data_IF_827772559243
#
_entry.id   IF_827772559243
#
_cell.length_a   1.000
_cell.length_b   1.000
_cell.length_c   1.000
_cell.angle_alpha   90.00
_cell.angle_beta   90.00
_cell.angle_gamma   90.00
#
_symmetry.space_group_name_H-M   'P 1'
#
loop_
_entity.id
_entity.type
_entity.pdbx_description
1 polymer ?
#
# COMPACT_ATOMS: atom_id res chain seq x y z
N UNK A 1 -12.08 -16.70 5.51
CA UNK A 1 -13.39 -17.82 5.90
C UNK A 1 -13.90 -17.99 4.21
N UNK A 2 -14.10 -19.62 4.42
CA UNK A 2 -14.88 -20.10 3.21
C UNK A 2 -16.62 -20.41 3.51
N UNK A 3 -17.41 -19.55 3.14
CA UNK A 3 -18.51 -20.47 3.55
C UNK A 3 -19.35 -20.91 1.83
N UNK A 4 -19.47 -22.51 2.23
CA UNK A 4 -20.54 -22.83 1.32
C UNK A 4 -21.84 -22.62 1.46
N UNK A 5 -22.33 -21.88 0.74
CA UNK A 5 -24.19 -22.71 1.25
C UNK A 5 -24.86 -23.02 -0.11
N UNK A 6 -25.32 -24.49 -0.25
CA UNK A 6 -25.99 -25.51 -0.74
C UNK A 6 -27.02 -24.98 -1.42
N UNK A 7 -27.85 -24.97 -2.71
CA UNK A 7 -29.20 -24.39 -2.96
C UNK A 7 -30.17 -25.19 -2.16
N UNK A 8 -30.70 -26.31 -1.89
CA UNK A 8 -31.79 -26.64 -0.95
C UNK A 8 -31.54 -25.66 0.48
N UNK A 9 -30.01 -25.13 1.13
CA UNK A 9 -30.37 -24.37 2.17
C UNK A 9 -30.33 -23.42 1.84
N UNK A 10 -30.93 -22.54 0.38
CA UNK A 10 -30.98 -21.15 0.43
C UNK A 10 -32.15 -21.58 -0.02
N UNK A 11 -33.33 -22.49 -0.12
CA UNK A 11 -34.65 -22.16 -0.24
C UNK A 11 -35.45 -22.83 0.83
N UNK A 12 -34.74 -23.46 2.01
CA UNK A 12 -35.03 -24.15 2.92
C UNK A 12 -35.70 -22.72 4.29
N UNK A 13 -36.90 -23.13 4.57
CA UNK A 13 -37.61 -22.19 5.46
C UNK A 13 -36.98 -22.43 7.27
N UNK A 14 -36.66 -21.42 7.80
CA UNK A 14 -36.60 -21.67 9.57
C UNK A 14 -36.56 -20.54 10.43
N UNK A 15 -36.99 -20.75 11.46
CA UNK A 15 -37.39 -19.75 12.37
C UNK A 15 -35.75 -18.94 12.62
N UNK A 16 -35.95 -17.63 12.33
CA UNK A 16 -34.89 -16.48 12.70
C UNK A 16 -34.93 -16.14 13.51
N UNK A 17 -33.93 -15.71 14.53
CA UNK A 17 -34.02 -14.64 15.93
C UNK A 17 -32.65 -14.22 15.56
N UNK A 18 -32.87 -12.85 15.36
CA UNK A 18 -32.22 -11.84 14.55
C UNK A 18 -31.21 -11.14 16.29
N UNK A 19 -30.13 -12.25 16.08
CA UNK A 19 -28.89 -11.57 17.02
C UNK A 19 -27.94 -10.56 16.97
N UNK A 20 -27.86 -9.67 17.95
CA UNK A 20 -26.70 -8.11 18.40
C UNK A 20 -25.79 -8.47 17.53
N UNK A 21 -24.58 -7.91 16.26
CA UNK A 21 -23.51 -8.60 16.89
C UNK A 21 -22.65 -7.96 17.59
N UNK A 22 -21.78 -9.06 17.90
CA UNK A 22 -20.48 -8.96 18.87
C UNK A 22 -19.80 -7.96 18.90
N UNK A 23 -19.87 -6.94 19.84
CA UNK A 23 -18.93 -5.44 19.77
C UNK A 23 -17.64 -6.27 19.17
N UNK A 24 -17.18 -5.42 18.91
CA UNK A 24 -15.51 -5.65 18.08
C UNK A 24 -14.78 -5.62 19.16
N UNK A 25 -13.57 -6.55 19.34
CA UNK A 25 -13.00 -6.51 20.84
C UNK A 25 -11.59 -6.03 20.25
N UNK A 26 -11.20 -4.41 21.16
CA UNK A 26 -10.10 -3.94 20.68
C UNK A 26 -8.82 -4.64 21.91
N UNK A 27 -7.94 -4.39 20.90
CA UNK A 27 -6.93 -5.00 21.94
C UNK A 27 -5.95 -3.87 22.45
N UNK A 28 -5.66 -3.68 23.46
CA UNK A 28 -5.32 -2.89 24.32
C UNK A 28 -4.67 -2.99 25.45
N UNK A 29 -3.86 -4.32 25.42
CA UNK A 29 -2.68 -5.35 26.07
C UNK A 29 -1.78 -5.24 25.20
N UNK A 30 -0.66 -5.12 26.05
CA UNK A 30 1.00 -5.36 25.27
C UNK A 30 1.90 -5.41 26.38
N UNK A 31 2.64 -6.07 26.46
CA UNK A 31 3.86 -6.35 26.89
C UNK A 31 4.92 -5.17 26.93
N UNK A 32 4.76 -4.45 28.18
CA UNK A 32 5.76 -3.27 28.63
C UNK A 32 7.09 -3.38 28.64
N UNK A 33 7.57 -4.81 29.33
CA UNK A 33 8.81 -4.98 29.31
C UNK A 33 9.68 -5.27 27.60
N UNK A 34 8.45 -5.80 26.32
CA UNK A 34 9.21 -5.61 25.52
C UNK A 34 9.16 -4.44 24.70
N UNK A 35 8.18 -3.62 24.95
CA UNK A 35 8.17 -1.93 24.85
C UNK A 35 9.33 -1.37 24.71
N UNK A 36 9.74 -1.31 26.54
CA UNK A 36 10.75 -1.04 27.12
C UNK A 36 12.02 -1.39 26.15
N UNK A 37 12.23 -2.58 26.58
CA UNK A 37 13.07 -3.56 25.36
C UNK A 37 13.55 -2.37 23.77
N UNK A 38 12.27 -2.29 23.44
CA UNK A 38 12.07 -1.87 21.74
C UNK A 38 12.43 -0.06 22.21
N UNK A 39 12.48 0.49 22.86
CA UNK A 39 12.73 1.39 23.04
C UNK A 39 14.25 1.54 23.05
N UNK A 40 14.73 0.79 24.37
CA UNK A 40 16.36 1.10 24.64
C UNK A 40 16.51 0.52 23.38
N UNK A 41 16.69 -0.42 22.56
CA UNK A 41 17.44 -0.53 20.57
C UNK A 41 17.08 0.19 20.25
N UNK A 42 16.03 0.96 20.29
CA UNK A 42 15.98 2.16 19.26
C UNK A 42 16.95 3.47 19.57
N UNK A 43 16.59 3.64 21.23
CA UNK A 43 17.52 4.70 21.61
C UNK A 43 19.05 4.32 21.77
N UNK A 44 19.71 3.45 21.34
CA UNK A 44 21.08 2.91 20.73
C UNK A 44 21.66 2.87 19.47
N UNK A 45 20.51 2.74 18.55
CA UNK A 45 20.74 2.57 17.03
C UNK A 45 21.41 3.60 16.39
N UNK A 46 22.11 3.78 15.70
CA UNK A 46 22.72 4.46 14.81
C UNK A 46 22.39 5.11 13.79
N UNK A 47 21.55 3.79 13.11
CA UNK A 47 21.04 3.61 11.68
C UNK A 47 19.58 3.03 11.87
N UNK A 48 18.85 3.79 12.34
CA UNK A 48 17.60 3.17 12.77
C UNK A 48 16.70 2.90 11.25
N UNK A 49 15.76 2.27 11.41
CA UNK A 49 14.60 2.08 9.92
C UNK A 49 13.46 1.92 10.41
N UNK A 50 12.32 2.69 10.21
CA UNK A 50 11.10 2.40 10.59
C UNK A 50 10.75 1.74 9.31
N UNK A 51 10.00 0.73 8.93
CA UNK A 51 9.53 -0.08 8.38
C UNK A 51 7.53 -0.74 8.64
N UNK A 52 7.03 -0.03 7.72
CA UNK A 52 5.41 0.01 7.83
C UNK A 52 4.25 -0.80 7.07
N UNK A 53 3.43 -1.13 7.40
CA UNK A 53 2.38 -1.85 6.68
C UNK A 53 1.00 -1.26 6.98
N UNK A 54 -0.10 -2.22 6.40
CA UNK A 54 -1.03 -1.82 6.65
C UNK A 54 -2.24 -2.10 7.70
N UNK A 55 -1.39 -2.46 9.25
CA UNK A 55 -1.66 -2.08 10.09
C UNK A 55 -1.80 -0.76 10.75
N UNK A 56 -0.92 0.10 10.25
CA UNK A 56 -0.80 1.29 10.86
C UNK A 56 -1.80 2.18 10.21
N UNK A 57 -2.43 1.83 9.75
CA UNK A 57 -3.80 3.01 8.41
C UNK A 57 -4.71 3.44 9.20
N UNK A 58 -5.38 3.25 10.24
CA UNK A 58 -5.66 3.76 11.70
C UNK A 58 -5.72 5.52 12.03
N UNK A 59 -6.29 6.06 12.24
CA UNK A 59 -6.09 7.52 12.73
C UNK A 59 -5.51 7.33 13.97
N UNK A 60 -5.85 6.43 14.56
CA UNK A 60 -4.78 6.44 16.06
C UNK A 60 -3.45 5.66 16.25
N UNK A 61 -3.15 5.59 14.83
CA UNK A 61 -1.53 4.69 14.48
C UNK A 61 -1.10 5.86 13.62
N UNK A 62 -1.46 6.23 13.01
CA UNK A 62 -0.67 7.19 12.13
C UNK A 62 -0.07 8.41 12.82
N UNK A 63 -0.49 9.16 13.73
CA UNK A 63 -0.16 10.55 14.33
C UNK A 63 1.07 9.70 15.60
N UNK A 64 0.71 8.58 16.05
CA UNK A 64 1.99 8.02 17.40
C UNK A 64 3.42 7.72 16.52
N UNK A 65 2.94 6.99 14.99
CA UNK A 65 3.79 6.70 14.39
C UNK A 65 4.80 7.95 13.76
N UNK A 66 4.30 9.06 13.20
CA UNK A 66 5.09 10.47 12.67
C UNK A 66 5.95 10.78 14.11
N UNK A 67 5.54 11.14 15.25
CA UNK A 67 5.81 11.29 16.29
C UNK A 67 7.09 10.72 16.44
N UNK A 68 7.17 9.39 16.10
CA UNK A 68 8.44 8.38 16.57
C UNK A 68 9.46 8.92 15.58
N UNK A 69 8.92 9.14 14.32
CA UNK A 69 9.85 9.24 13.00
C UNK A 69 10.67 10.49 13.41
N UNK A 70 9.78 11.55 14.06
CA UNK A 70 10.04 13.26 13.80
C UNK A 70 10.71 13.37 14.90
N UNK A 71 10.59 12.91 16.56
CA UNK A 71 11.30 12.57 17.99
C UNK A 71 12.90 12.03 17.68
N UNK A 72 12.59 10.79 16.98
CA UNK A 72 14.15 10.43 16.87
C UNK A 72 14.62 10.56 15.75
N UNK A 73 14.33 11.69 15.16
CA UNK A 73 14.88 11.15 13.18
C UNK A 73 15.24 10.11 12.34
N UNK A 74 13.95 8.78 12.69
CA UNK A 74 14.21 7.67 12.38
C UNK A 74 13.65 8.18 10.73
N UNK A 75 14.19 7.71 9.60
CA UNK A 75 13.38 7.48 8.40
C UNK A 75 12.93 6.57 8.30
N UNK A 76 11.75 6.37 7.45
CA UNK A 76 10.85 5.68 6.96
C UNK A 76 10.51 4.74 5.68
N UNK A 77 10.21 3.76 5.69
CA UNK A 77 9.79 3.18 4.35
C UNK A 77 8.63 2.02 4.43
N UNK A 78 7.76 2.17 3.27
CA UNK A 78 6.12 1.83 3.33
C UNK A 78 5.85 0.54 2.91
N UNK A 79 4.97 -0.30 2.98
CA UNK A 79 3.93 -1.26 2.23
C UNK A 79 3.30 -0.57 1.51
N UNK A 80 3.06 -1.16 -0.25
CA UNK A 80 1.97 -0.95 -1.09
C UNK A 80 0.52 -0.33 0.16
N UNK A 81 0.18 -1.53 0.90
CA UNK A 81 -0.92 -1.23 1.68
C UNK A 81 -1.07 0.10 2.45
N UNK A 82 0.41 0.85 3.12
CA UNK A 82 0.46 1.99 4.04
C UNK A 82 0.86 3.30 3.12
N UNK A 83 0.61 3.41 1.80
CA UNK A 83 0.78 4.68 1.18
C UNK A 83 -0.30 6.00 1.74
N UNK A 84 0.70 7.11 1.88
CA UNK A 84 -0.06 8.07 2.25
C UNK A 84 0.04 8.22 4.38
N UNK A 85 -0.01 7.42 4.92
CA UNK A 85 0.69 7.12 6.50
C UNK A 85 1.51 8.09 6.59
N UNK A 86 2.53 7.79 6.37
CA UNK A 86 3.61 9.16 6.09
C UNK A 86 3.90 9.73 4.66
N UNK A 87 3.20 10.93 5.22
CA UNK A 87 2.84 12.06 4.02
C UNK A 87 3.59 12.26 2.97
N UNK A 88 3.54 12.22 1.44
CA UNK A 88 4.36 12.95 0.44
C UNK A 88 4.96 14.24 1.11
N UNK A 89 6.37 14.13 0.73
CA UNK A 89 7.15 15.49 1.22
C UNK A 89 7.51 15.65 2.82
N UNK A 90 7.35 14.28 3.22
CA UNK A 90 7.98 14.50 4.52
C UNK A 90 9.23 13.85 4.20
N UNK A 91 10.54 14.56 5.20
CA UNK A 91 11.67 14.02 5.08
C UNK A 91 11.97 12.84 5.74
N UNK A 92 11.01 12.49 6.42
CA UNK A 92 11.26 10.81 7.01
C UNK A 92 10.76 9.71 5.67
N UNK A 93 9.69 9.89 4.88
CA UNK A 93 9.71 8.94 4.14
C UNK A 93 10.77 8.75 2.69
N UNK A 94 11.06 7.70 2.93
CA UNK A 94 11.62 6.97 1.46
C UNK A 94 11.17 6.75 0.97
N UNK A 95 9.74 6.71 0.78
CA UNK A 95 8.70 5.79 -0.49
C UNK A 95 8.71 4.39 -0.16
N UNK A 96 8.00 3.75 -1.24
CA UNK A 96 8.17 2.17 -1.19
C UNK A 96 8.59 1.14 -0.81
N UNK A 97 8.84 0.30 0.17
CA UNK A 97 9.86 -1.00 -0.20
C UNK A 97 9.73 -1.83 -1.27
N UNK A 98 10.46 -2.85 -1.78
CA UNK A 98 10.43 -4.34 -2.01
C UNK A 98 10.62 -3.80 -3.36
N UNK A 99 10.31 -4.85 -4.32
CA UNK A 99 10.42 -5.47 -5.69
C UNK A 99 9.85 -3.97 -6.91
N UNK A 100 9.05 -3.09 -6.35
CA UNK A 100 8.36 -2.00 -7.03
C UNK A 100 8.87 -0.74 -6.31
N UNK A 101 9.36 -0.75 -5.10
CA UNK A 101 9.82 0.03 -4.27
C UNK A 101 11.15 1.19 -5.20
N UNK A 102 11.75 2.36 -3.94
CA UNK A 102 12.36 2.80 -4.89
C UNK A 102 14.06 2.02 -4.33
N UNK A 103 15.20 2.94 -4.99
CA UNK A 103 16.73 2.50 -4.60
C UNK A 103 16.77 2.62 -3.33
N UNK A 104 16.66 3.93 -2.80
CA UNK A 104 16.60 4.17 -1.43
C UNK A 104 15.98 3.75 -0.31
N UNK A 105 14.76 3.10 -0.52
CA UNK A 105 14.20 2.32 0.43
C UNK A 105 15.13 1.04 0.83
N UNK A 106 15.02 0.22 -0.43
CA UNK A 106 15.69 -0.87 -0.33
C UNK A 106 16.75 -1.28 -0.13
N UNK A 107 18.02 0.11 -0.11
CA UNK A 107 19.19 0.24 0.29
C UNK A 107 19.07 0.50 1.84
N UNK A 108 18.33 1.65 2.57
CA UNK A 108 18.10 1.56 3.58
C UNK A 108 17.73 0.38 4.77
N UNK A 109 17.07 -0.54 4.47
CA UNK A 109 16.80 -2.13 5.10
C UNK A 109 17.70 -2.72 5.07
N UNK A 110 18.78 -2.68 3.91
CA UNK A 110 20.07 -3.43 3.68
C UNK A 110 21.02 -2.80 4.45
N UNK A 111 21.38 -2.04 5.18
CA UNK A 111 22.28 -0.87 5.89
C UNK A 111 21.40 -0.20 7.07
N UNK A 112 20.46 -0.63 7.55
CA UNK A 112 20.00 -0.10 8.85
C UNK A 112 20.63 -1.37 9.71
N UNK A 113 20.71 -0.27 11.13
CA UNK A 113 21.49 -1.54 12.02
C UNK A 113 20.20 -1.75 13.25
N UNK A 114 19.05 -1.13 13.17
CA UNK A 114 17.65 -1.62 14.02
C UNK A 114 16.71 -1.49 12.88
N UNK A 115 15.82 -2.64 12.67
CA UNK A 115 14.53 -2.40 11.93
C UNK A 115 12.82 -2.82 12.35
N UNK A 116 12.43 -1.32 12.47
CA UNK A 116 11.63 -1.34 13.67
C UNK A 116 9.86 -1.21 12.60
N UNK A 117 9.74 -3.32 12.32
CA UNK A 117 8.53 -3.35 11.97
C UNK A 117 6.75 -3.08 12.53
N UNK A 118 6.26 -2.08 11.79
CA UNK A 118 4.90 -2.25 12.65
C UNK A 118 3.98 -2.51 11.64
N UNK A 119 3.38 -3.58 12.11
CA UNK A 119 2.07 -3.91 10.95
C UNK A 119 2.43 -3.80 9.62
N UNK A 120 3.12 -4.82 9.65
CA UNK A 120 3.41 -5.29 8.34
C UNK A 120 3.98 -6.95 8.81
N UNK A 121 3.67 -7.64 7.66
CA UNK A 121 4.07 -9.29 7.95
C UNK A 121 4.93 -9.46 6.42
N UNK A 122 5.83 -8.65 6.25
CA UNK A 122 7.23 -9.48 5.52
C UNK A 122 6.49 -9.54 4.28
N UNK A 123 6.29 -9.65 3.61
CA UNK A 123 5.30 -10.75 2.31
C UNK A 123 6.63 -10.34 1.32
N UNK A 124 6.36 -11.73 0.42
CA UNK A 124 7.31 -11.90 -0.60
C UNK A 124 7.88 -11.15 -1.60
N UNK A 125 6.56 -9.92 -1.57
CA UNK A 125 6.96 -8.70 -2.79
C UNK A 125 7.97 -7.82 -2.00
N UNK A 126 8.10 -7.96 -0.81
CA UNK A 126 9.02 -7.10 -0.10
C UNK A 126 10.09 -7.98 0.34
N UNK A 127 10.62 -8.59 1.06
CA UNK A 127 11.03 -10.04 1.46
C UNK A 127 11.64 -11.15 0.79
N UNK A 128 12.27 -10.75 -1.01
CA UNK A 128 12.17 -11.15 -1.52
C UNK A 128 13.36 -12.76 -1.32
N UNK A 129 14.08 -12.69 -0.48
CA UNK A 129 14.70 -13.47 0.18
C UNK A 129 14.69 -12.88 1.81
N UNK A 130 13.85 -14.11 2.53
CA UNK A 130 13.92 -13.70 3.83
C UNK A 130 15.28 -13.89 4.73
N UNK A 131 15.84 -15.00 3.84
CA UNK A 131 17.24 -15.35 4.86
C UNK A 131 18.25 -14.23 4.93
N UNK A 132 18.46 -13.00 4.11
CA UNK A 132 19.26 -12.31 3.37
C UNK A 132 18.55 -10.54 3.70
N UNK A 133 17.42 -10.80 3.76
CA UNK A 133 16.44 -9.08 4.41
C UNK A 133 16.80 -8.55 5.67
N UNK A 134 17.01 -7.62 5.42
CA UNK A 134 17.79 -6.59 6.62
C UNK A 134 18.93 -7.50 7.74
N UNK A 135 19.90 -8.47 7.25
CA UNK A 135 20.46 -9.05 7.37
C UNK A 135 21.58 -8.69 8.95
N UNK A 136 21.81 -7.29 8.77
CA UNK A 136 22.86 -6.74 9.74
C UNK A 136 21.86 -6.02 10.76
N UNK A 137 20.52 -5.91 10.92
CA UNK A 137 19.40 -5.27 12.13
C UNK A 137 19.17 -6.17 12.62
N UNK A 138 19.03 -5.44 13.87
CA UNK A 138 18.09 -6.06 14.76
C UNK A 138 16.86 -5.52 14.57
N UNK A 139 15.50 -6.92 14.33
CA UNK A 139 14.38 -6.68 13.54
C UNK A 139 13.69 -6.44 15.02
N UNK A 140 12.82 -5.57 15.42
CA UNK A 140 11.57 -5.61 15.96
C UNK A 140 10.32 -5.54 15.39
N UNK A 141 9.30 -6.33 15.79
CA UNK A 141 8.31 -6.63 14.90
C UNK A 141 7.21 -6.43 16.07
N UNK A 142 6.09 -5.38 15.37
CA UNK A 142 5.02 -5.33 16.11
C UNK A 142 3.77 -5.68 15.31
N UNK A 143 2.67 -6.10 15.87
CA UNK A 143 1.56 -6.60 15.08
C UNK A 143 0.56 -7.24 16.18
N UNK A 144 -0.76 -6.76 15.49
CA UNK A 144 -1.92 -7.22 16.37
C UNK A 144 -2.13 -8.94 16.26
N UNK A 145 -1.40 -9.69 15.43
CA UNK A 145 -1.83 -10.66 14.79
C UNK A 145 -0.39 -11.50 15.47
N UNK A 146 -0.66 -12.33 16.89
CA UNK A 146 0.22 -12.84 16.68
C UNK A 146 1.24 -14.24 15.95
N UNK A 147 0.25 -14.36 14.93
CA UNK A 147 0.41 -15.64 14.24
C UNK A 147 1.20 -15.00 12.72
N UNK A 148 1.83 -13.72 12.77
CA UNK A 148 1.98 -13.16 11.86
C UNK A 148 3.80 -12.54 12.22
N UNK A 149 4.06 -12.35 13.63
CA UNK A 149 5.29 -12.61 14.05
C UNK A 149 6.40 -13.53 13.75
N UNK A 150 7.51 -13.38 13.52
CA UNK A 150 8.86 -14.45 12.88
C UNK A 150 8.05 -14.99 11.96
N UNK A 151 6.98 -15.27 11.10
CA UNK A 151 6.48 -16.05 10.44
C UNK A 151 7.39 -16.20 9.17
N UNK A 152 7.82 -14.89 8.43
CA UNK A 152 8.31 -14.43 7.12
C UNK A 152 9.82 -14.36 7.10
N UNK A 153 10.42 -13.58 8.57
CA UNK A 153 11.46 -13.32 8.62
C UNK A 153 11.66 -13.53 9.99
N UNK A 154 12.95 -14.33 10.09
CA UNK A 154 13.05 -14.33 12.12
C UNK A 154 13.28 -12.56 12.25
N UNK A 155 13.13 -12.68 13.72
CA UNK A 155 12.65 -11.28 14.22
C UNK A 155 13.63 -11.31 15.79
N UNK A 156 14.09 -10.18 16.06
CA UNK A 156 14.87 -10.70 16.85
C UNK A 156 14.24 -10.23 18.62
N UNK A 157 13.13 -9.14 18.30
CA UNK A 157 12.02 -8.64 19.63
C UNK A 157 10.58 -8.87 18.66
N UNK A 158 9.52 -9.58 19.54
CA UNK A 158 8.32 -9.60 18.89
C UNK A 158 7.36 -8.90 19.86
N UNK A 159 6.84 -7.72 19.71
CA UNK A 159 5.43 -7.32 20.28
C UNK A 159 4.52 -7.42 20.00
N UNK A 160 3.37 -8.40 20.52
CA UNK A 160 1.81 -8.46 20.28
C UNK A 160 1.27 -7.34 20.88
N UNK A 161 0.12 -6.95 19.65
CA UNK A 161 -0.31 -5.24 20.64
C UNK A 161 -1.23 -4.74 19.16
N UNK A 162 -2.52 -3.91 19.85
CA UNK A 162 -2.43 -2.93 18.38
C UNK A 162 -1.38 -1.77 18.39
N UNK A 163 -0.86 -1.16 17.00
CA UNK A 163 -0.14 -0.17 16.61
C UNK A 163 -0.39 1.16 17.67
N UNK A 164 -1.12 1.00 17.52
CA UNK A 164 -1.36 2.47 18.40
C UNK A 164 -1.38 2.45 19.95
N UNK A 165 -1.70 1.49 20.49
CA UNK A 165 -1.44 1.56 21.67
C UNK A 165 0.53 0.84 22.22
N UNK A 166 0.78 0.42 21.61
CA UNK A 166 1.99 -0.01 21.60
C UNK A 166 2.90 0.99 21.34
N UNK A 167 2.54 2.04 20.31
CA UNK A 167 3.33 3.20 20.09
C UNK A 167 3.12 4.25 20.95
N UNK A 168 2.29 4.36 21.21
CA UNK A 168 2.09 5.59 22.40
C UNK A 168 2.81 5.09 24.02
N UNK A 169 2.50 3.85 24.20
CA UNK A 169 3.29 3.41 25.38
C UNK A 169 5.13 3.38 25.34
N UNK A 170 5.48 3.44 23.51
CA UNK A 170 7.21 3.83 23.57
C UNK A 170 6.95 5.12 23.46
N UNK A 171 6.63 5.78 22.90
CA UNK A 171 6.91 7.71 22.42
C UNK A 171 7.15 8.07 24.23
N UNK A 172 6.79 7.76 25.36
CA UNK A 172 8.18 8.71 26.48
C UNK A 172 9.07 8.17 26.56
N UNK A 173 9.00 7.12 26.11
CA UNK A 173 10.98 6.44 26.63
C UNK A 173 11.62 6.25 25.47
N UNK A 174 11.09 7.02 24.25
CA UNK A 174 11.96 7.31 23.15
C UNK A 174 12.78 9.12 23.35
N UNK A 175 13.98 8.41 23.45
CA UNK A 175 14.65 9.74 23.32
C UNK A 175 15.02 10.81 21.69
N UNK A 176 15.12 12.13 22.45
CA UNK A 176 15.75 13.04 20.93
C UNK A 176 16.78 12.52 20.41
N UNK A 177 16.64 12.09 19.24
CA UNK A 177 17.92 12.08 18.45
C UNK A 177 18.38 12.62 17.41
N UNK A 178 19.35 12.53 17.08
CA UNK A 178 19.75 12.80 15.62
C UNK A 178 20.67 11.63 14.77
N UNK A 179 20.57 11.73 13.59
CA UNK A 179 21.28 10.61 12.90
C UNK A 179 22.34 10.83 11.35
N UNK A 180 22.54 12.24 11.49
CA UNK A 180 23.71 12.73 10.76
C UNK A 180 23.99 12.10 9.47
N UNK A 181 25.00 10.98 10.19
CA UNK A 181 25.54 10.36 9.06
C UNK A 181 25.15 9.58 8.36
N UNK A 182 23.65 8.80 9.09
CA UNK A 182 23.15 8.27 8.29
C UNK A 182 21.99 8.89 6.70
N UNK A 183 21.35 9.97 8.04
CA UNK A 183 20.67 10.82 6.96
C UNK A 183 21.39 11.12 5.30
N UNK A 184 22.85 11.60 5.60
CA UNK A 184 23.79 11.39 4.80
C UNK A 184 23.85 10.67 3.91
N UNK A 185 24.46 9.06 4.31
CA UNK A 185 24.15 8.33 3.18
C UNK A 185 22.71 7.92 2.60
N UNK A 186 21.41 7.91 3.71
CA UNK A 186 20.28 8.38 2.67
C UNK A 186 20.48 9.06 1.42
N UNK A 187 20.16 10.55 1.72
CA UNK A 187 20.63 11.47 0.85
C UNK A 187 21.18 11.09 -0.37
N UNK A 188 22.70 10.62 -0.39
CA UNK A 188 23.31 9.79 -1.50
C UNK A 188 22.52 8.68 -2.45
N UNK A 189 21.61 8.33 -1.65
CA UNK A 189 20.62 7.07 -2.32
C UNK A 189 19.75 7.76 -3.01
N UNK A 190 19.14 8.39 -2.40
CA UNK A 190 18.20 9.79 -3.04
C UNK A 190 18.33 9.48 -4.29
N UNK A 191 19.50 10.47 -4.46
CA UNK A 191 19.96 11.42 -5.87
C UNK A 191 20.34 9.84 -6.82
N UNK A 192 20.03 8.48 -6.39
CA UNK A 192 20.25 7.46 -7.25
C UNK A 192 19.23 7.03 -7.58
N UNK A 193 17.82 7.34 -7.01
CA UNK A 193 16.88 6.88 -7.47
C UNK A 193 16.41 7.08 -8.70
N UNK A 194 15.18 6.36 -9.43
CA UNK A 194 15.00 6.46 -10.36
C UNK A 194 14.13 7.23 -10.67
N UNK A 195 14.08 8.82 -11.87
CA UNK A 195 13.52 9.68 -11.64
C UNK A 195 12.94 9.29 -14.00
N UNK A 196 11.97 9.51 -13.25
CA UNK A 196 11.14 8.41 -14.99
C UNK A 196 11.57 9.95 -16.04
N UNK A 197 12.15 9.70 -17.08
CA UNK A 197 12.49 10.56 -18.21
C UNK A 197 10.95 10.90 -19.09
N UNK A 198 11.12 11.80 -19.19
CA UNK A 198 9.63 12.04 -20.39
C UNK A 198 10.03 12.23 -21.62
N UNK A 199 9.42 11.36 -22.80
CA UNK A 199 9.58 11.09 -24.27
C UNK A 199 8.78 12.23 -24.81
N UNK A 200 8.86 13.51 -25.40
CA UNK A 200 8.34 14.34 -26.32
C UNK A 200 7.36 13.70 -27.09
N UNK A 201 8.00 12.53 -27.52
CA UNK A 201 6.93 11.60 -29.06
C UNK A 201 5.88 10.77 -28.00
N UNK A 202 5.30 10.62 -26.54
CA UNK A 202 5.18 9.69 -26.15
C UNK A 202 4.56 10.12 -25.14
N UNK A 203 3.15 9.97 -24.28
CA UNK A 203 3.05 10.51 -23.07
C UNK A 203 3.15 9.16 -22.22
N UNK A 204 3.69 9.37 -20.98
CA UNK A 204 4.39 8.71 -19.83
C UNK A 204 3.47 8.40 -18.94
N UNK A 205 3.37 7.49 -18.25
CA UNK A 205 2.75 7.17 -17.05
C UNK A 205 2.33 8.02 -15.98
N UNK A 206 3.74 8.89 -15.73
CA UNK A 206 4.11 9.61 -14.46
C UNK A 206 3.81 10.64 -14.81
N UNK A 207 3.89 10.94 -15.91
CA UNK A 207 3.07 12.55 -17.19
C UNK A 207 1.52 12.57 -16.32
N UNK A 208 0.79 11.96 -16.72
CA UNK A 208 -0.71 11.03 -16.49
C UNK A 208 -1.23 11.30 -15.61
N UNK A 209 -0.32 10.50 -14.10
CA UNK A 209 -0.83 10.31 -13.12
C UNK A 209 -0.35 11.90 -12.15
N UNK A 210 0.79 12.00 -12.74
CA UNK A 210 1.13 13.62 -12.02
C UNK A 210 -0.01 14.74 -12.63
N UNK A 211 -0.75 14.78 -13.79
CA UNK A 211 -1.32 15.71 -14.08
C UNK A 211 -2.64 15.61 -13.45
N UNK A 212 -3.36 14.51 -13.59
CA UNK A 212 -4.73 14.01 -12.40
C UNK A 212 -3.95 14.29 -11.24
N UNK A 213 -3.53 14.04 -10.21
CA UNK A 213 -2.95 14.41 -9.12
C UNK A 213 -3.02 16.31 -8.73
N UNK A 214 -2.33 16.82 -9.94
CA UNK A 214 -2.70 18.27 -9.59
C UNK A 214 -3.90 18.98 -10.44
N UNK A 215 -4.95 18.05 -10.92
CA UNK A 215 -6.10 18.55 -11.31
C UNK A 215 -7.00 18.25 -10.14
N UNK A 216 -6.96 16.79 -9.62
CA UNK A 216 -7.99 16.16 -8.87
C UNK A 216 -7.69 16.76 -7.33
N UNK A 217 -6.38 17.69 -6.99
CA UNK A 217 -5.63 17.90 -5.10
C UNK A 217 -5.76 17.05 -4.61
N UNK A 218 -4.89 17.49 -2.97
CA UNK A 218 -4.66 16.76 -2.12
C UNK A 218 -5.55 15.30 -1.47
N UNK A 219 -6.86 16.04 -2.01
CA UNK A 219 -7.83 15.62 -0.47
C UNK A 219 -8.45 14.28 -2.24
N UNK A 220 -7.94 13.98 -3.30
CA UNK A 220 -8.74 13.33 -4.04
C UNK A 220 -8.43 11.71 -3.62
N UNK A 221 -9.48 10.73 -3.77
CA UNK A 221 -9.11 9.10 -3.05
C UNK A 221 -8.88 8.68 -4.46
N UNK A 222 -7.64 7.91 -4.69
CA UNK A 222 -7.55 7.36 -5.60
C UNK A 222 -7.24 5.39 -5.56
N UNK A 223 -8.29 5.18 -6.59
CA UNK A 223 -7.91 3.79 -6.65
C UNK A 223 -7.43 3.13 -7.85
N UNK A 224 -7.08 2.04 -7.73
CA UNK A 224 -6.13 1.35 -8.59
C UNK A 224 -6.83 0.19 -8.93
N UNK A 225 -7.19 -0.18 -10.00
CA UNK A 225 -6.84 -2.23 -10.92
C UNK A 225 -5.70 -2.41 -10.83
N UNK A 226 -5.58 -3.76 -10.99
CA UNK A 226 -4.23 -4.91 -11.13
C UNK A 226 -3.46 -4.80 -12.37
N UNK A 227 -2.03 -4.23 -12.34
CA UNK A 227 -1.20 -4.43 -13.65
C UNK A 227 -0.35 -3.49 -13.15
N UNK A 228 0.30 -3.35 -14.42
CA UNK A 228 1.59 -1.99 -14.10
C UNK A 228 1.31 -0.36 -14.06
N UNK A 229 0.03 -0.15 -14.33
CA UNK A 229 -0.81 1.16 -14.11
C UNK A 229 -0.78 1.07 -12.02
N UNK A 230 -1.17 -0.08 -11.54
CA UNK A 230 -1.51 0.18 -10.04
C UNK A 230 0.34 0.30 -9.49
N UNK A 231 1.23 -0.21 -9.82
CA UNK A 231 2.49 0.10 -9.68
C UNK A 231 3.18 1.59 -10.19
N UNK A 232 2.66 2.17 -11.09
CA UNK A 232 3.21 3.36 -11.58
C UNK A 232 2.12 4.58 -10.73
N UNK A 233 0.99 4.25 -10.35
CA UNK A 233 0.05 5.00 -9.65
C UNK A 233 0.58 4.60 -7.81
N UNK A 234 0.85 3.85 -8.02
CA UNK A 234 1.53 3.66 -6.25
C UNK A 234 3.04 4.45 -5.86
N UNK A 235 3.63 4.97 -7.23
CA UNK A 235 4.93 5.46 -7.64
C UNK A 235 4.90 6.78 -7.54
N UNK A 236 4.19 7.22 -8.30
CA UNK A 236 4.00 8.64 -8.96
C UNK A 236 2.84 9.37 -8.17
N UNK A 237 1.49 8.99 -7.27
CA UNK A 237 0.87 9.30 -6.63
C UNK A 237 1.17 10.38 -5.19
N UNK A 238 1.10 11.32 -5.48
CA UNK A 238 1.99 12.04 -4.24
C UNK A 238 0.30 11.49 -3.15
N UNK A 239 0.96 11.10 -2.38
CA UNK A 239 0.12 9.93 -1.89
C UNK A 239 0.04 11.12 0.34
N UNK A 240 -0.53 12.02 0.31
CA UNK A 240 -1.02 12.90 1.15
C UNK A 240 -2.01 12.11 2.74
N UNK A 241 -2.86 11.50 2.65
CA UNK A 241 -3.42 10.89 3.36
C UNK A 241 -3.12 9.43 3.37
N UNK A 242 -3.53 8.65 4.78
CA UNK A 242 -3.94 7.37 4.76
C UNK A 242 -5.00 6.98 4.72
N UNK A 243 -5.17 5.62 3.90
CA UNK A 243 -6.87 5.69 3.14
C UNK A 243 -7.18 6.52 1.50
N UNK A 244 -6.26 7.16 1.64
CA UNK A 244 -6.57 7.94 -0.04
C UNK A 244 -5.80 6.71 -0.97
N UNK A 245 -5.23 5.81 -0.77
CA UNK A 245 -5.43 5.36 -1.88
C UNK A 245 -5.75 3.37 -1.77
N UNK A 246 -6.83 3.02 -2.55
CA UNK A 246 -7.18 1.51 -2.44
C UNK A 246 -7.12 1.11 -3.83
N UNK A 247 -6.47 -0.64 -3.20
CA UNK A 247 -5.75 -1.21 -3.77
C UNK A 247 -5.92 -2.48 -3.52
N UNK A 248 -5.78 -3.59 -4.45
CA UNK A 248 -5.76 -5.38 -4.33
C UNK A 248 -4.36 -5.39 -3.86
N UNK A 249 -3.77 -4.78 -3.30
CA UNK A 249 -1.97 -5.15 -2.53
C UNK A 249 -2.02 -6.47 -2.06
N UNK A 250 -3.05 -7.15 -1.30
CA UNK A 250 -2.49 -8.69 -0.71
C UNK A 250 -2.97 -9.48 -2.00
N UNK A 251 -3.86 -9.99 -2.85
CA UNK A 251 -4.27 -10.84 -3.51
C UNK A 251 -4.04 -10.76 -5.13
N UNK A 252 -3.86 -9.19 -5.51
CA UNK A 252 -3.52 -8.72 -6.58
C UNK A 252 -4.87 -9.32 -7.60
N UNK A 253 -6.40 -8.61 -7.27
CA UNK A 253 -7.32 -9.06 -8.00
C UNK A 253 -7.59 -8.09 -9.56
N UNK A 254 -7.08 -8.79 -10.33
CA UNK A 254 -7.95 -7.60 -12.04
C UNK A 254 -8.86 -7.73 -11.94
N UNK A 255 -9.94 -6.48 -11.75
CA UNK A 255 -11.26 -6.12 -12.26
C UNK A 255 -11.83 -6.28 -10.38
N UNK A 256 -10.82 -5.38 -9.66
CA UNK A 256 -11.03 -4.82 -8.14
C UNK A 256 -11.84 -3.44 -8.59
N UNK A 257 -10.81 -2.89 -9.30
CA UNK A 257 -10.56 -1.40 -9.29
C UNK A 257 -12.13 -0.43 -9.11
N UNK A 258 -12.91 -0.90 -10.37
CA UNK A 258 -14.20 -0.35 -10.46
C UNK A 258 -15.77 -0.42 -9.29
N UNK A 259 -15.37 -1.48 -8.80
CA UNK A 259 -16.18 -2.29 -7.78
C UNK A 259 -15.47 -1.42 -6.71
N UNK A 260 -14.51 -1.18 -6.09
CA UNK A 260 -13.85 -0.30 -5.31
C UNK A 260 -13.80 1.31 -5.52
N UNK A 261 -14.16 1.96 -6.82
CA UNK A 261 -14.58 3.23 -6.72
C UNK A 261 -15.33 3.34 -6.50
N UNK A 262 -16.69 2.69 -7.10
CA UNK A 262 -18.19 2.56 -6.55
C UNK A 262 -18.01 2.75 -4.94
N UNK A 263 -17.88 1.98 -4.28
CA UNK A 263 -17.45 1.60 -3.17
C UNK A 263 -17.04 2.63 -2.02
N UNK A 264 -15.91 3.25 -2.72
CA UNK A 264 -15.43 4.39 -2.30
C UNK A 264 -16.35 5.93 -2.68
N UNK A 265 -16.98 5.93 -3.70
CA UNK A 265 -17.76 7.01 -4.07
C UNK A 265 -18.54 6.74 -3.15
N UNK A 266 -19.30 5.95 -3.18
CA UNK A 266 -20.66 6.30 -1.96
C UNK A 266 -20.40 6.34 -0.50
N UNK A 267 -19.08 5.23 -0.15
CA UNK A 267 -19.17 6.01 1.03
C UNK A 267 -18.58 7.43 1.62
N UNK A 268 -17.63 8.40 0.24
CA UNK A 268 -17.71 9.42 0.64
C UNK A 268 -18.33 10.82 0.26
N UNK A 269 -19.27 10.11 -1.05
CA UNK A 269 -20.39 11.16 -1.10
C UNK A 269 -19.81 11.86 -2.39
N UNK A 270 -20.62 12.76 -3.52
CA UNK A 270 -20.27 13.01 -4.56
C UNK A 270 -19.92 13.80 -4.33
N UNK A 271 -19.05 15.02 -3.32
CA UNK A 271 -18.57 15.88 -3.21
C UNK A 271 -16.74 15.73 -3.33
N UNK A 272 -16.58 14.25 -2.87
CA UNK A 272 -15.34 14.21 -2.83
C UNK A 272 -14.98 13.24 -4.03
N UNK A 273 -13.81 13.62 -4.72
CA UNK A 273 -13.63 13.04 -5.73
C UNK A 273 -12.67 11.94 -5.67
N UNK A 274 -13.25 10.80 -6.49
CA UNK A 274 -12.68 9.23 -6.59
C UNK A 274 -12.13 8.96 -7.75
N UNK A 275 -10.59 8.92 -7.88
CA UNK A 275 -9.74 8.51 -9.41
C UNK A 275 -10.18 7.00 -9.34
N UNK A 276 -10.31 6.28 -10.22
CA UNK A 276 -9.79 5.66 -10.07
C UNK A 276 -8.54 4.89 -11.56
N UNK A 277 -7.78 4.36 -11.11
CA UNK A 277 -6.67 4.27 -12.37
C UNK A 277 -6.66 2.61 -13.00
N UNK A 278 -6.99 2.33 -14.19
CA UNK A 278 -6.91 0.97 -14.24
C UNK A 278 -6.48 0.69 -15.78
N UNK A 279 -5.98 -0.42 -16.38
CA UNK A 279 -5.52 -0.65 -17.44
C UNK A 279 -6.39 -1.76 -18.42
N UNK A 280 -6.60 -1.38 -19.64
CA UNK A 280 -7.05 -1.93 -20.69
C UNK A 280 -7.67 -3.57 -20.42
N UNK A 281 -6.95 -3.88 -20.06
CA UNK A 281 -6.66 -5.57 -19.30
C UNK A 281 -7.47 -5.76 -18.13
N UNK A 282 -7.47 -5.13 -17.11
CA UNK A 282 -8.69 -5.25 -15.96
C UNK A 282 -9.70 -4.64 -15.99
N UNK A 283 -9.89 -3.46 -16.90
CA UNK A 283 -10.79 -2.41 -17.02
C UNK A 283 -12.04 -3.41 -17.45
N UNK A 284 -11.72 -4.62 -18.39
CA UNK A 284 -12.88 -5.38 -19.25
C UNK A 284 -13.36 -6.40 -18.45
N UNK A 285 -12.51 -6.80 -17.07
CA UNK A 285 -12.77 -7.52 -16.28
C UNK A 285 -14.38 -7.59 -15.40
N UNK A 286 -14.00 -5.79 -15.53
CA UNK A 286 -15.72 -5.56 -14.52
C UNK A 286 -16.49 -4.37 -15.54
N UNK A 287 -16.01 -4.13 -16.79
CA UNK A 287 -17.27 -3.69 -17.13
C UNK A 287 -18.36 -3.11 -17.39
N UNK A 288 -18.79 -4.09 -16.92
CA UNK A 288 -20.38 -4.31 -16.81
C UNK A 288 -20.42 -3.00 -15.65
N UNK A 289 -19.67 -2.98 -14.48
CA UNK A 289 -19.95 -2.39 -13.23
C UNK A 289 -20.24 -0.74 -13.70
N UNK A 290 -19.48 -0.10 -14.68
CA UNK A 290 -19.83 1.18 -15.59
C UNK A 290 -21.40 1.62 -15.12
N UNK A 291 -22.40 0.37 -15.73
CA UNK A 291 -23.97 0.51 -15.51
C UNK A 291 -24.43 0.79 -14.40
N UNK A 292 -23.75 0.31 -13.31
CA UNK A 292 -23.89 0.67 -12.04
C UNK A 292 -23.36 1.71 -11.42
N UNK A 293 -22.56 2.41 -11.58
CA UNK A 293 -21.97 3.27 -11.29
C UNK A 293 -23.00 4.76 -12.01
N UNK A 294 -23.43 4.60 -13.18
CA UNK A 294 -24.44 5.39 -13.99
C UNK A 294 -25.13 5.56 -13.56
N UNK A 295 -26.07 4.40 -13.00
CA UNK A 295 -27.47 4.13 -12.43
C UNK A 295 -27.48 5.31 -11.20
N UNK A 296 -26.48 4.82 -10.20
CA UNK A 296 -26.84 5.78 -8.90
C UNK A 296 -25.70 7.02 -9.52
N UNK A 297 -25.21 7.67 -10.43
CA UNK A 297 -25.07 8.76 -10.67
C UNK A 297 -23.93 9.07 -9.96
N UNK A 298 -22.72 8.00 -9.74
CA UNK A 298 -21.56 8.49 -8.93
C UNK A 298 -20.45 9.05 -9.79
N UNK A 299 -19.97 10.52 -9.56
CA UNK A 299 -18.98 11.02 -10.21
C UNK A 299 -17.52 10.28 -10.18
N UNK A 300 -17.28 9.38 -10.39
CA UNK A 300 -15.80 8.43 -10.52
C UNK A 300 -14.91 8.82 -11.81
N UNK A 301 -14.13 9.37 -11.82
CA UNK A 301 -13.23 9.93 -12.90
C UNK A 301 -12.47 8.41 -13.14
N UNK A 302 -12.47 8.07 -14.33
CA UNK A 302 -12.08 6.89 -14.42
C UNK A 302 -10.57 6.79 -15.93
N UNK A 303 -9.49 6.23 -15.40
CA UNK A 303 -8.50 7.06 -16.41
C UNK A 303 -7.39 5.42 -16.78
N UNK A 304 -8.16 5.19 -18.61
CA UNK A 304 -7.58 3.72 -18.85
C UNK A 304 -6.06 4.17 -19.33
N UNK A 305 -4.99 3.37 -18.71
CA UNK A 305 -3.95 2.75 -19.68
C UNK A 305 -3.97 2.02 -20.49
N UNK A 306 -4.39 2.37 -21.83
CA UNK A 306 -4.65 1.34 -22.97
C UNK A 306 -3.25 1.12 -23.87
N UNK A 307 -2.50 0.25 -23.41
CA UNK A 307 -1.25 -0.04 -24.07
C UNK A 307 -1.85 -1.47 -24.91
N UNK A 308 -2.85 -2.14 -24.90
CA UNK A 308 -3.53 -3.54 -25.62
C UNK A 308 -2.38 -4.08 -25.30
N UNK A 309 -1.95 -4.31 -23.71
CA UNK A 309 -1.27 -5.36 -23.29
C UNK A 309 -1.26 -5.89 -21.89
N UNK A 310 -1.14 -6.99 -21.49
CA UNK A 310 -1.41 -7.50 -20.24
C UNK A 310 0.19 -7.26 -19.66
N UNK A 311 0.40 -5.66 -19.44
CA UNK A 311 1.88 -4.70 -19.25
C UNK A 311 2.63 -5.93 -18.09
N UNK A 312 2.28 -6.27 -16.76
CA UNK A 312 3.00 -6.76 -15.79
C UNK A 312 3.05 -8.18 -16.20
N UNK A 313 2.10 -9.01 -16.74
CA UNK A 313 2.44 -10.22 -17.53
C UNK A 313 3.93 -10.47 -18.12
N UNK A 314 3.66 -9.38 -19.11
CA UNK A 314 4.61 -8.85 -20.78
C UNK A 314 6.22 -8.69 -19.69
N UNK A 315 6.23 -7.77 -18.60
CA UNK A 315 7.37 -7.47 -17.97
C UNK A 315 8.05 -8.76 -17.22
N UNK A 316 7.19 -9.52 -16.39
CA UNK A 316 7.79 -10.52 -16.01
C UNK A 316 8.57 -11.74 -16.97
N UNK A 317 7.67 -11.91 -18.22
CA UNK A 317 8.22 -12.58 -19.20
C UNK A 317 8.97 -12.11 -20.03
N UNK A 318 9.69 -10.79 -20.14
CA UNK A 318 10.54 -10.14 -20.57
C UNK A 318 11.83 -10.84 -19.53
N UNK A 319 11.70 -10.02 -18.31
CA UNK A 319 12.41 -10.34 -17.18
C UNK A 319 13.20 -11.67 -16.92
N UNK A 320 12.38 -12.40 -16.89
CA UNK A 320 12.66 -14.09 -16.23
C UNK A 320 12.72 -14.77 -17.15
N UNK A 321 11.41 -14.67 -18.09
CA UNK A 321 11.83 -15.75 -19.07
C UNK A 321 12.23 -15.81 -20.52
N UNK A 322 12.68 -15.02 -20.56
CA UNK A 322 13.56 -14.80 -22.32
C UNK A 322 12.94 -14.26 -23.15
N UNK A 323 11.85 -13.29 -22.93
CA UNK A 323 10.81 -12.88 -23.47
C UNK A 323 10.19 -13.79 -24.49
N UNK A 324 10.01 -14.93 -23.91
CA UNK A 324 8.75 -16.06 -24.32
C UNK A 324 7.51 -15.23 -24.10
N UNK A 325 7.13 -14.56 -24.99
CA UNK A 325 5.53 -14.28 -24.56
C UNK A 325 4.17 -15.09 -24.93
N UNK A 326 3.47 -15.57 -24.22
CA UNK A 326 2.34 -15.81 -24.45
C UNK A 326 1.34 -15.64 -23.65
N UNK A 327 0.08 -15.13 -24.47
CA UNK A 327 -1.01 -14.70 -23.79
C UNK A 327 -1.29 -13.07 -23.22
N UNK A 328 -0.02 -12.58 -23.73
CA UNK A 328 0.06 -11.46 -22.98
C UNK A 328 -0.81 -9.84 -23.60
N UNK A 329 -0.54 -10.34 -25.32
CA UNK A 329 -1.66 -9.09 -26.14
C UNK A 329 -3.18 -10.09 -26.27
N UNK A 330 -4.14 -9.43 -26.14
CA UNK A 330 -5.00 -9.95 -26.15
C UNK A 330 -6.01 -9.75 -27.05
N UNK A 331 -5.68 -9.07 -28.06
CA UNK A 331 -6.00 -8.73 -29.55
C UNK A 331 -7.35 -7.44 -29.48
N UNK A 332 -7.37 -7.16 -28.94
CA UNK A 332 -8.95 -6.19 -28.31
C UNK A 332 -9.10 -5.35 -28.91
N UNK A 333 -10.24 -4.89 -29.66
CA UNK A 333 -10.75 -4.18 -30.67
C UNK A 333 -11.59 -3.16 -29.69
N UNK A 334 -11.71 -3.43 -28.60
CA UNK A 334 -12.58 -1.94 -27.88
C UNK A 334 -12.11 -0.87 -27.78
N UNK A 335 -13.15 0.19 -28.43
CA UNK A 335 -12.90 1.30 -28.69
C UNK A 335 -13.69 1.68 -27.21
N UNK A 336 -12.64 1.95 -26.05
CA UNK A 336 -13.28 2.99 -24.78
C UNK A 336 -13.91 4.25 -24.55
N UNK A 337 -13.82 4.83 -25.55
CA UNK A 337 -14.71 5.79 -25.61
C UNK A 337 -15.85 5.51 -26.18
N UNK A 338 -16.96 4.59 -26.65
CA UNK A 338 -17.86 4.64 -26.94
C UNK A 338 -18.33 4.20 -25.40
N UNK A 339 -18.53 3.16 -24.93
CA UNK A 339 -19.12 3.04 -23.53
C UNK A 339 -19.55 4.27 -22.91
N UNK A 340 -18.40 5.01 -22.70
CA UNK A 340 -18.26 7.15 -21.83
C UNK A 340 -19.83 7.76 -22.90
N UNK A 341 -19.90 7.69 -24.49
CA UNK A 341 -20.85 7.88 -24.84
C UNK A 341 -22.11 7.41 -24.74
N UNK A 342 -22.20 5.75 -24.34
CA UNK A 342 -23.57 5.32 -24.18
C UNK A 342 -23.94 5.61 -22.42
N UNK A 343 -22.95 5.28 -22.21
CA UNK A 343 -23.39 5.47 -20.59
C UNK A 343 -23.64 7.06 -20.19
N UNK A 344 -23.35 8.30 -21.05
CA UNK A 344 -23.19 9.71 -20.70
C UNK A 344 -22.34 10.13 -19.53
N UNK A 345 -21.28 8.82 -19.34
CA UNK A 345 -20.16 9.54 -18.05
C UNK A 345 -19.29 10.56 -18.51
#
# INVERSE_FOLDING_TARGET
>A
VLVDIPKDVTAAVCEFEAKQPEPIRTVTTFDAEQVRWAADLINAAQRPLVYFGGGVRSAASCQPLRDLLHKAEIPATYTLMAAGVVPYGDPMNLGMLGMHGCYTSNRAVAECDVLIAVGTRFSDRVALNPKTFAKNATIIQIDIDASELGKNVDVDLSIVGDAAYVLNAMLPQIKPAKHPDWMTMIQSWQAQDYHPVSDPTRLMPHQVIGEVCNQCGPEAVYVTDVGQHQMWAAQYIRHTKSRGFITSGGLGTMGFGYGAAIGAQMALGRDQRVVMFTGDGSFHMNLNEACTAVSYELPIITVIFNNSVLGMVRQWQTSFYGKRYSNTDPQRRTDFVKPVSYTHL
#
